data_IF_578622939875
#
_entry.id   IF_578622939875
#
_cell.length_a   1.000
_cell.length_b   1.000
_cell.length_c   1.000
_cell.angle_alpha   90.00
_cell.angle_beta   90.00
_cell.angle_gamma   90.00
#
_symmetry.space_group_name_H-M   'P 1'
#
loop_
_entity.id
_entity.type
_entity.pdbx_description
1 polymer ?
#
# COMPACT_ATOMS: atom_id res chain seq x y z
N UNK A 1 17.13 29.68 36.88
CA UNK A 1 18.38 30.25 35.58
C UNK A 1 18.01 30.22 34.31
N UNK A 2 17.27 30.97 33.62
CA UNK A 2 16.87 30.80 32.56
C UNK A 2 18.07 31.91 32.00
N UNK A 3 19.37 31.75 31.44
CA UNK A 3 19.80 32.89 31.41
C UNK A 3 19.55 33.59 29.74
N UNK A 4 19.63 34.46 29.32
CA UNK A 4 18.93 35.60 28.53
C UNK A 4 18.48 34.53 27.50
N UNK A 5 17.70 35.48 27.11
CA UNK A 5 16.92 35.30 25.59
C UNK A 5 17.29 36.08 25.10
N UNK A 6 18.68 35.30 24.22
CA UNK A 6 19.41 35.94 23.42
C UNK A 6 19.10 36.73 22.29
N UNK A 7 18.33 37.84 22.04
CA UNK A 7 17.80 38.09 20.43
C UNK A 7 18.73 37.71 19.46
N UNK A 8 19.42 37.50 19.48
CA UNK A 8 20.29 37.13 18.18
C UNK A 8 20.54 35.44 17.70
N UNK A 9 20.06 34.97 19.22
CA UNK A 9 19.73 33.59 18.56
C UNK A 9 17.88 33.32 18.09
N UNK A 10 17.65 34.00 18.52
CA UNK A 10 15.80 34.34 17.94
C UNK A 10 16.04 34.99 16.72
N UNK A 11 16.88 36.28 16.19
CA UNK A 11 17.37 36.23 14.56
C UNK A 11 17.87 35.28 13.94
N UNK A 12 18.62 34.87 14.36
CA UNK A 12 18.99 33.69 13.85
C UNK A 12 18.99 32.45 13.69
N UNK A 13 17.56 31.42 14.58
CA UNK A 13 17.08 30.25 14.39
C UNK A 13 16.00 30.61 13.29
N UNK A 14 15.18 31.98 13.87
CA UNK A 14 13.80 31.80 12.91
C UNK A 14 13.97 32.21 11.48
N UNK A 15 14.99 32.38 10.72
CA UNK A 15 15.64 32.72 9.43
C UNK A 15 15.98 30.96 8.93
N UNK A 16 16.65 30.54 9.76
CA UNK A 16 17.17 29.36 9.38
C UNK A 16 16.14 28.11 9.35
N UNK A 17 15.57 28.16 10.76
CA UNK A 17 14.11 27.28 10.42
C UNK A 17 13.08 27.78 9.06
N UNK A 18 12.56 28.86 9.05
CA UNK A 18 12.09 28.87 7.60
C UNK A 18 12.56 28.80 6.70
N UNK A 19 14.06 29.34 6.42
CA UNK A 19 15.05 28.36 5.02
C UNK A 19 14.98 26.88 5.17
N UNK A 20 14.83 26.28 6.16
CA UNK A 20 15.24 24.72 5.80
C UNK A 20 13.58 23.88 5.77
N UNK A 21 12.62 25.33 6.63
CA UNK A 21 11.15 24.53 5.87
C UNK A 21 10.89 24.89 4.57
N UNK A 22 11.53 25.96 3.78
CA UNK A 22 11.18 26.02 2.62
C UNK A 22 11.87 24.45 1.77
N UNK A 23 13.12 24.55 1.65
CA UNK A 23 13.66 23.53 1.62
C UNK A 23 13.16 21.94 1.47
N UNK A 24 13.11 21.68 2.40
CA UNK A 24 11.87 20.22 2.66
C UNK A 24 10.65 20.58 1.72
N UNK A 25 9.98 21.30 1.57
CA UNK A 25 8.68 21.87 0.83
C UNK A 25 8.80 22.10 -0.38
N UNK A 26 10.06 22.52 -1.49
CA UNK A 26 10.23 22.44 -2.66
C UNK A 26 11.13 20.93 -2.90
N UNK A 27 11.45 19.89 -2.27
CA UNK A 27 12.19 18.47 -2.06
C UNK A 27 10.44 17.70 -2.14
N UNK A 28 9.45 17.96 -1.23
CA UNK A 28 8.94 17.45 -1.45
C UNK A 28 7.79 17.76 -2.51
N UNK A 29 7.41 18.72 -2.54
CA UNK A 29 6.74 19.43 -3.52
C UNK A 29 7.31 18.51 -5.09
N UNK A 30 8.43 18.87 -4.92
CA UNK A 30 9.26 18.38 -6.56
C UNK A 30 9.00 16.99 -6.73
N UNK A 31 9.49 15.98 -5.60
CA UNK A 31 9.03 14.32 -5.50
C UNK A 31 7.72 13.87 -5.45
N UNK A 32 7.07 14.92 -4.79
CA UNK A 32 5.13 14.37 -5.05
C UNK A 32 4.90 14.71 -6.26
N UNK A 33 5.02 16.11 -7.07
CA UNK A 33 4.34 15.57 -8.42
C UNK A 33 5.36 14.71 -9.34
N UNK A 34 6.69 14.43 -8.97
CA UNK A 34 7.43 12.93 -10.18
C UNK A 34 6.30 11.91 -10.01
N UNK A 35 6.33 11.66 -8.78
CA UNK A 35 5.60 10.12 -8.16
C UNK A 35 3.88 9.99 -8.09
N UNK A 36 3.47 11.25 -8.12
CA UNK A 36 1.78 11.48 -8.46
C UNK A 36 0.93 11.24 -7.65
N UNK A 37 1.77 11.55 -6.43
CA UNK A 37 1.30 11.21 -4.78
C UNK A 37 0.21 12.01 -4.80
N UNK A 38 -0.04 12.87 -5.11
CA UNK A 38 -1.34 14.02 -4.88
C UNK A 38 -2.28 13.58 -5.70
N UNK A 39 -2.00 12.40 -6.71
CA UNK A 39 -3.29 11.94 -8.01
C UNK A 39 -4.09 10.88 -7.45
N UNK A 40 -4.93 11.03 -6.74
CA UNK A 40 -6.18 10.11 -6.08
C UNK A 40 -6.53 9.21 -7.43
N UNK A 41 -6.76 9.70 -8.78
CA UNK A 41 -6.85 8.77 -9.50
C UNK A 41 -5.85 7.80 -9.69
N UNK A 42 -4.60 8.43 -9.61
CA UNK A 42 -3.75 6.54 -9.37
C UNK A 42 -3.82 5.64 -8.40
N UNK A 43 -4.11 5.76 -7.51
CA UNK A 43 -4.65 5.20 -6.13
C UNK A 43 -5.90 4.25 -6.19
N UNK A 44 -7.08 5.30 -6.39
CA UNK A 44 -8.25 4.44 -7.07
C UNK A 44 -7.94 3.92 -8.15
N UNK A 45 -7.15 3.92 -9.41
CA UNK A 45 -6.67 2.89 -10.48
C UNK A 45 -6.07 1.68 -9.98
N UNK A 46 -5.09 1.86 -9.04
CA UNK A 46 -4.48 0.70 -8.33
C UNK A 46 -5.00 -0.08 -7.92
N UNK A 47 -5.95 0.96 -6.49
CA UNK A 47 -7.26 -0.25 -5.97
C UNK A 47 -8.30 -1.10 -7.09
N UNK A 48 -8.73 -0.36 -7.80
CA UNK A 48 -9.65 -1.35 -8.53
C UNK A 48 -8.75 -2.38 -9.23
N UNK A 49 -7.40 -1.44 -9.84
CA UNK A 49 -6.68 -2.76 -10.56
C UNK A 49 -6.48 -4.00 -9.38
N UNK A 50 -6.21 -4.15 -8.36
CA UNK A 50 -5.86 -5.15 -7.18
C UNK A 50 -6.95 -5.68 -7.41
N UNK A 51 -8.43 -4.99 -6.79
CA UNK A 51 -9.49 -5.78 -6.96
C UNK A 51 -10.01 -6.33 -8.10
N UNK A 52 -9.91 -6.70 -9.45
CA UNK A 52 -10.22 -7.04 -10.38
C UNK A 52 -9.01 -7.82 -10.77
N UNK A 53 -8.07 -7.64 -9.95
CA UNK A 53 -6.67 -8.96 -10.37
C UNK A 53 -7.27 -10.34 -9.38
N UNK A 54 -7.59 -9.93 -8.42
CA UNK A 54 -8.27 -10.51 -7.34
C UNK A 54 -9.81 -11.37 -8.16
N UNK A 55 -10.11 -11.03 -8.56
CA UNK A 55 -11.54 -11.62 -9.32
C UNK A 55 -11.02 -12.89 -10.41
N UNK A 56 -9.86 -12.15 -11.47
CA UNK A 56 -9.27 -13.16 -12.71
C UNK A 56 -8.63 -14.00 -11.10
N UNK A 57 -7.69 -13.76 -10.47
CA UNK A 57 -6.96 -15.27 -10.40
C UNK A 57 -7.91 -16.25 -9.19
N UNK A 58 -8.97 -15.50 -8.57
CA UNK A 58 -9.84 -16.56 -8.40
C UNK A 58 -10.45 -17.73 -9.24
N UNK A 59 -11.15 -16.59 -10.70
CA UNK A 59 -11.21 -17.70 -11.40
C UNK A 59 -10.59 -18.70 -11.62
N UNK A 60 -9.20 -18.30 -11.87
CA UNK A 60 -7.69 -19.17 -12.47
C UNK A 60 -7.37 -20.26 -11.39
N UNK A 61 -8.01 -20.02 -10.36
CA UNK A 61 -7.47 -20.97 -9.32
C UNK A 61 -8.93 -21.65 -8.83
N UNK A 62 -9.81 -21.51 -9.53
CA UNK A 62 -10.94 -22.73 -9.43
C UNK A 62 -10.92 -22.92 -10.55
N UNK A 63 -10.52 -23.07 -11.64
CA UNK A 63 -10.50 -23.35 -13.29
C UNK A 63 -9.21 -24.48 -12.85
N UNK A 64 -8.45 -24.37 -12.22
CA UNK A 64 -7.12 -25.26 -12.39
C UNK A 64 -7.56 -26.43 -10.78
N UNK A 65 -8.20 -26.24 -10.21
CA UNK A 65 -8.83 -26.74 -9.03
C UNK A 65 -9.74 -27.66 -9.51
N UNK A 66 -10.45 -27.49 -10.68
CA UNK A 66 -11.53 -28.55 -11.33
C UNK A 66 -10.88 -29.11 -11.89
N UNK A 67 -9.59 -28.77 -12.83
CA UNK A 67 -9.02 -29.34 -13.98
C UNK A 67 -8.39 -30.45 -12.60
N UNK A 68 -7.58 -30.24 -12.38
CA UNK A 68 -6.82 -31.36 -10.92
C UNK A 68 -7.57 -32.61 -10.62
N UNK A 69 -9.08 -31.53 -9.92
CA UNK A 69 -9.89 -32.65 -9.83
C UNK A 69 -10.81 -33.42 -10.40
N UNK A 70 -10.97 -33.65 -11.55
CA UNK A 70 -11.38 -34.36 -12.88
C UNK A 70 -10.23 -35.33 -13.53
N UNK A 71 -8.93 -34.86 -13.35
CA UNK A 71 -7.98 -36.01 -13.92
C UNK A 71 -6.94 -36.34 -13.66
N UNK A 72 -6.98 -35.80 -12.03
CA UNK A 72 -6.01 -36.55 -11.05
C UNK A 72 -6.73 -37.01 -10.13
N UNK A 73 -7.78 -36.35 -9.45
CA UNK A 73 -8.25 -36.69 -8.31
C UNK A 73 -7.98 -36.17 -6.79
N UNK A 74 -8.28 -36.89 -5.87
CA UNK A 74 -7.78 -36.72 -5.00
C UNK A 74 -6.29 -37.05 -4.52
N UNK A 75 -5.66 -36.33 -4.81
CA UNK A 75 -4.06 -36.21 -4.68
C UNK A 75 -3.44 -35.28 -4.21
N UNK A 76 -1.86 -35.00 -4.41
CA UNK A 76 -0.89 -34.06 -3.81
C UNK A 76 -1.73 -32.57 -4.17
N UNK A 77 -1.76 -32.88 -5.95
CA UNK A 77 -2.04 -31.24 -6.41
C UNK A 77 -3.14 -31.01 -5.52
N UNK A 78 -4.51 -31.74 -5.33
CA UNK A 78 -5.37 -31.13 -5.05
C UNK A 78 -5.42 -30.15 -3.33
N UNK A 79 -4.55 -31.35 -3.09
CA UNK A 79 -4.19 -30.44 -1.38
C UNK A 79 -3.87 -29.19 -0.92
N UNK A 80 -2.39 -29.37 -2.23
CA UNK A 80 -1.90 -28.32 -2.56
C UNK A 80 -2.87 -26.86 -2.62
N UNK A 81 -3.60 -26.92 -4.00
CA UNK A 81 -4.74 -26.34 -4.65
C UNK A 81 -5.48 -25.50 -3.22
N UNK A 82 -6.20 -26.85 -2.76
CA UNK A 82 -6.96 -26.34 -1.94
C UNK A 82 -5.99 -25.17 -0.63
N UNK A 83 -5.15 -25.54 -0.32
CA UNK A 83 -4.03 -24.37 0.59
C UNK A 83 -4.24 -23.22 0.14
N UNK A 84 -3.96 -23.04 -1.67
CA UNK A 84 -3.44 -21.92 -2.27
C UNK A 84 -4.84 -21.33 -1.92
N UNK A 85 -6.28 -21.79 -2.38
CA UNK A 85 -7.64 -21.34 -1.86
C UNK A 85 -7.73 -20.88 -0.89
N UNK A 86 -7.33 -21.35 0.08
CA UNK A 86 -7.46 -20.74 1.50
C UNK A 86 -6.56 -20.20 1.83
N UNK A 87 -5.38 -20.11 1.58
CA UNK A 87 -4.21 -18.49 1.73
C UNK A 87 -4.72 -17.22 0.54
N UNK A 88 -5.06 -17.59 -0.51
CA UNK A 88 -5.90 -16.35 -1.33
C UNK A 88 -7.27 -15.29 -0.77
N UNK A 89 -7.99 -16.64 -0.29
CA UNK A 89 -8.92 -15.98 0.62
C UNK A 89 -8.93 -15.68 2.14
N UNK A 90 -7.92 -16.16 2.87
CA UNK A 90 -7.62 -15.31 4.17
C UNK A 90 -6.78 -14.03 3.26
N UNK A 91 -6.00 -14.34 2.53
CA UNK A 91 -5.22 -12.65 2.25
C UNK A 91 -6.05 -11.39 2.06
N UNK A 92 -7.07 -12.02 0.99
CA UNK A 92 -8.41 -10.91 1.02
C UNK A 92 -8.85 -10.35 2.10
N UNK A 93 -9.41 -11.51 3.63
CA UNK A 93 -10.13 -11.23 4.52
C UNK A 93 -9.33 -10.14 5.36
N UNK A 94 -7.72 -10.88 5.32
CA UNK A 94 -6.84 -9.43 6.14
C UNK A 94 -6.71 -8.38 5.63
N UNK A 95 -6.28 -7.97 4.22
CA UNK A 95 -6.73 -7.06 3.29
C UNK A 95 -7.59 -6.41 4.01
N UNK A 96 -9.31 -6.58 3.85
CA UNK A 96 -10.05 -6.23 4.09
C UNK A 96 -9.93 -5.34 5.81
N UNK A 97 -9.85 -5.82 6.83
CA UNK A 97 -9.16 -5.60 8.04
C UNK A 97 -8.15 -4.61 8.32
N UNK A 98 -7.46 -4.58 7.70
CA UNK A 98 -6.21 -3.96 7.33
C UNK A 98 -6.85 -2.40 6.88
N UNK A 99 -7.69 -2.65 6.16
CA UNK A 99 -7.83 -1.52 5.17
C UNK A 99 -9.05 -0.45 5.62
N UNK A 100 -9.99 -1.65 6.76
CA UNK A 100 -11.27 -0.94 7.47
C UNK A 100 -11.03 -0.38 8.61
N UNK A 101 -9.62 -0.57 9.31
CA UNK A 101 -8.92 0.29 10.38
C UNK A 101 -8.65 1.66 10.06
N UNK A 102 -8.15 1.79 8.81
CA UNK A 102 -8.10 3.30 8.32
C UNK A 102 -8.30 4.17 7.92
N UNK A 103 -10.10 3.81 7.75
CA UNK A 103 -10.94 4.52 7.08
C UNK A 103 -12.18 4.76 8.35
#
# INVERSE_FOLDING_TARGET
MFEDFDLLTLFLGLPLGIITMMIVFFIMRKFGKKKRWFDERYTKMNEKARSISWIFTTFAILIAWMIITVIEGPGLSFFIMTGIWLIHMVSYSIGAIVSNQGN
#
